data_IF_669354006644
#
_entry.id   IF_669354006644
#
_cell.length_a   1.000
_cell.length_b   1.000
_cell.length_c   1.000
_cell.angle_alpha   90.00
_cell.angle_beta   90.00
_cell.angle_gamma   90.00
#
_symmetry.space_group_name_H-M   'P 1'
#
loop_
_entity.id
_entity.type
_entity.pdbx_description
1 polymer ?
#
# COMPACT_ATOMS: atom_id res chain seq x y z
N UNK A 1 -12.16 16.15 16.45
CA UNK A 1 -10.88 15.89 16.73
C UNK A 1 -10.32 14.94 17.21
N UNK A 2 -9.61 14.12 16.89
CA UNK A 2 -9.00 13.08 17.44
C UNK A 2 -7.38 12.91 16.32
N UNK A 3 -6.25 13.73 16.37
CA UNK A 3 -5.15 13.14 15.57
C UNK A 3 -4.42 12.25 16.21
N UNK A 4 -4.36 10.80 15.20
CA UNK A 4 -3.88 9.71 15.10
C UNK A 4 -2.47 10.59 14.92
N UNK A 5 -1.60 10.18 15.76
CA UNK A 5 -0.16 10.13 15.99
C UNK A 5 0.19 9.17 14.78
N UNK A 6 1.37 9.60 13.69
CA UNK A 6 2.29 8.67 13.43
C UNK A 6 2.72 7.40 13.88
N UNK A 7 2.38 6.21 13.17
CA UNK A 7 2.74 4.88 13.62
C UNK A 7 4.38 4.82 12.59
N UNK A 8 5.37 4.71 12.91
CA UNK A 8 6.60 4.95 11.90
C UNK A 8 6.59 3.36 12.04
N UNK A 9 6.71 2.76 10.37
CA UNK A 9 6.57 1.50 9.76
C UNK A 9 8.20 1.14 9.92
N UNK A 10 8.60 -0.03 10.77
CA UNK A 10 9.87 -0.48 10.67
C UNK A 10 10.02 -1.75 10.37
N UNK A 11 10.87 -2.22 9.18
CA UNK A 11 10.87 -3.48 8.50
C UNK A 11 10.81 -4.67 9.65
N UNK A 12 10.29 -5.88 10.03
CA UNK A 12 10.60 -6.98 11.05
C UNK A 12 11.87 -7.38 10.51
N UNK A 13 13.21 -7.12 11.60
CA UNK A 13 14.23 -8.08 11.55
C UNK A 13 13.43 -8.81 12.69
N UNK A 14 13.46 -10.31 11.71
CA UNK A 14 14.15 -11.31 13.16
C UNK A 14 15.36 -11.51 13.01
N UNK A 15 15.64 -10.79 13.79
CA UNK A 15 17.15 -11.26 14.83
C UNK A 15 17.33 -11.28 16.52
N UNK A 16 16.95 -12.32 16.37
CA UNK A 16 17.56 -13.40 17.85
C UNK A 16 18.13 -13.19 19.16
N UNK A 17 18.27 -13.63 20.02
CA UNK A 17 18.84 -14.27 21.03
C UNK A 17 18.16 -13.48 22.73
N UNK A 18 18.31 -14.49 23.77
CA UNK A 18 18.38 -14.46 25.10
C UNK A 18 19.38 -13.52 25.81
N UNK A 19 19.38 -12.31 26.34
CA UNK A 19 19.94 -12.18 27.60
C UNK A 19 19.64 -13.22 28.83
N UNK A 20 20.61 -13.88 28.80
CA UNK A 20 20.93 -14.11 30.18
C UNK A 20 22.20 -13.62 30.28
N UNK A 21 22.59 -13.03 32.21
CA UNK A 21 23.74 -12.60 32.42
C UNK A 21 24.59 -13.56 32.96
N UNK A 22 25.95 -13.48 32.32
CA UNK A 22 26.68 -14.01 33.62
C UNK A 22 28.26 -13.83 33.18
N UNK A 23 29.11 -13.60 33.81
CA UNK A 23 29.86 -12.70 34.21
C UNK A 23 31.07 -13.65 33.86
N UNK A 24 32.53 -12.76 32.63
CA UNK A 24 33.98 -12.74 33.10
C UNK A 24 34.70 -14.31 33.52
N UNK A 25 35.27 -14.25 32.49
CA UNK A 25 37.29 -14.75 33.00
C UNK A 25 38.07 -14.50 31.49
N UNK A 26 39.04 -14.09 31.45
CA UNK A 26 40.23 -14.34 30.43
C UNK A 26 40.80 -15.26 30.39
N UNK A 27 41.54 -15.47 28.73
CA UNK A 27 42.63 -15.59 28.38
C UNK A 27 42.46 -16.05 27.01
N UNK A 28 44.21 -15.45 26.39
CA UNK A 28 44.75 -15.12 25.10
C UNK A 28 44.76 -16.74 24.19
N UNK A 29 44.87 -16.13 23.17
CA UNK A 29 46.23 -16.66 22.48
C UNK A 29 45.12 -17.28 20.85
N UNK A 30 45.33 -16.48 19.15
CA UNK A 30 46.35 -16.25 18.53
C UNK A 30 46.24 -17.79 17.79
N UNK A 31 45.83 -17.45 16.45
CA UNK A 31 46.50 -17.89 15.39
C UNK A 31 45.05 -17.77 14.32
N UNK A 32 45.92 -17.70 12.92
CA UNK A 32 45.06 -18.05 11.30
C UNK A 32 45.53 -19.05 10.72
N UNK A 33 45.44 -19.44 9.68
CA UNK A 33 44.64 -19.55 9.38
C UNK A 33 44.76 -21.27 8.17
N UNK A 34 43.47 -21.22 7.27
CA UNK A 34 43.56 -22.13 5.72
C UNK A 34 42.88 -22.93 5.86
N UNK A 35 42.32 -23.11 4.30
CA UNK A 35 41.77 -24.01 3.15
C UNK A 35 40.26 -24.91 3.26
N UNK A 36 39.37 -24.83 2.11
CA UNK A 36 39.07 -24.67 0.94
C UNK A 36 38.94 -26.12 0.86
N UNK A 37 37.95 -26.38 0.24
CA UNK A 37 37.41 -27.47 -0.94
C UNK A 37 35.74 -28.01 -0.64
N UNK A 38 34.85 -27.60 -1.65
CA UNK A 38 34.63 -28.02 -2.90
C UNK A 38 34.19 -29.72 -2.58
N UNK A 39 33.06 -30.11 -3.11
CA UNK A 39 32.05 -29.99 -4.18
C UNK A 39 31.08 -31.34 -4.32
N UNK A 40 30.02 -30.92 -5.10
CA UNK A 40 29.13 -32.31 -5.48
C UNK A 40 28.05 -32.72 -4.51
N UNK A 41 26.73 -32.02 -4.64
CA UNK A 41 25.41 -32.47 -5.68
C UNK A 41 25.17 -34.30 -5.81
N UNK A 42 23.85 -34.66 -5.21
CA UNK A 42 23.52 -35.43 -5.89
C UNK A 42 21.65 -35.79 -5.26
N UNK A 43 20.74 -35.28 -5.80
CA UNK A 43 19.51 -35.58 -5.44
C UNK A 43 18.94 -37.01 -5.37
N UNK A 44 17.75 -37.34 -4.78
CA UNK A 44 16.96 -38.79 -5.16
C UNK A 44 16.14 -39.03 -3.75
N UNK A 45 14.47 -38.80 -4.35
CA UNK A 45 13.64 -39.01 -3.92
C UNK A 45 12.81 -40.22 -3.08
N UNK A 46 12.02 -40.78 -1.78
CA UNK A 46 11.08 -41.48 -1.40
C UNK A 46 11.24 -43.01 -1.42
N UNK A 47 11.10 -43.65 -0.36
CA UNK A 47 9.14 -44.06 -0.14
C UNK A 47 9.66 -44.33 1.24
N UNK A 48 8.44 -44.19 2.06
CA UNK A 48 7.65 -45.17 3.45
C UNK A 48 7.43 -46.39 3.24
N UNK A 49 7.26 -47.28 4.34
CA UNK A 49 5.74 -47.44 5.01
C UNK A 49 6.36 -47.99 6.56
N UNK A 50 5.51 -46.89 7.17
CA UNK A 50 3.95 -47.73 8.08
C UNK A 50 4.23 -48.59 9.04
N UNK A 51 3.68 -48.85 10.28
CA UNK A 51 2.66 -49.20 10.84
C UNK A 51 2.68 -49.06 12.17
N UNK A 52 1.52 -48.89 13.08
CA UNK A 52 1.09 -49.21 14.06
C UNK A 52 1.43 -49.58 15.40
N UNK A 53 0.45 -48.71 16.56
CA UNK A 53 -0.83 -48.90 16.78
C UNK A 53 -0.63 -48.04 18.31
N UNK A 54 -1.88 -47.28 18.85
CA UNK A 54 -2.24 -46.89 19.93
C UNK A 54 -3.17 -47.77 20.68
N UNK A 55 -2.96 -47.77 21.96
CA UNK A 55 -4.02 -47.48 22.95
C UNK A 55 -3.52 -48.12 24.44
N UNK A 56 -3.42 -47.20 25.26
CA UNK A 56 -4.84 -47.49 26.33
C UNK A 56 -3.87 -48.12 27.94
N UNK A 57 -3.66 -48.24 29.00
CA UNK A 57 -4.21 -47.59 29.36
C UNK A 57 -3.50 -47.41 31.09
N UNK A 58 -3.96 -46.86 32.28
CA UNK A 58 -3.59 -46.76 33.55
C UNK A 58 -2.72 -47.40 34.27
N UNK A 59 -2.77 -46.81 35.78
CA UNK A 59 -2.12 -46.90 37.12
C UNK A 59 -0.54 -46.97 37.56
N UNK A 60 -0.28 -46.67 38.07
CA UNK A 60 -0.06 -46.22 39.79
C UNK A 60 1.33 -47.76 40.23
N UNK A 61 2.54 -46.82 40.99
CA UNK A 61 2.44 -47.26 42.23
C UNK A 61 3.91 -48.31 41.89
N UNK A 62 5.23 -48.32 42.48
CA UNK A 62 5.94 -48.51 43.47
C UNK A 62 7.35 -48.99 43.26
N UNK A 63 8.26 -47.70 44.01
CA UNK A 63 9.61 -47.70 44.22
C UNK A 63 10.26 -48.88 44.34
N UNK A 64 11.92 -48.30 43.57
CA UNK A 64 12.86 -48.80 43.61
C UNK A 64 13.84 -48.15 44.75
N UNK A 65 14.93 -48.25 45.19
CA UNK A 65 16.03 -48.26 46.27
C UNK A 65 17.25 -47.98 45.53
N UNK A 66 18.00 -47.46 45.59
CA UNK A 66 19.21 -48.31 46.35
C UNK A 66 20.11 -46.72 45.99
N UNK A 67 20.69 -45.64 46.98
CA UNK A 67 21.99 -46.21 48.22
C UNK A 67 23.20 -45.92 47.43
N UNK A 68 24.14 -45.09 48.03
CA UNK A 68 25.24 -44.98 49.09
C UNK A 68 25.55 -44.01 49.76
N UNK A 69 26.01 -43.77 50.42
CA UNK A 69 26.70 -43.11 51.67
C UNK A 69 28.07 -42.79 51.55
N UNK A 70 28.48 -41.68 51.89
CA UNK A 70 29.44 -41.31 52.96
C UNK A 70 30.34 -40.26 53.40
N UNK A 71 30.16 -39.37 54.47
CA UNK A 71 31.02 -38.00 54.57
C UNK A 71 31.38 -37.84 55.81
N UNK A 72 32.98 -37.75 56.29
CA UNK A 72 33.43 -38.23 57.58
C UNK A 72 33.20 -36.95 58.17
N UNK A 73 33.40 -36.80 59.65
CA UNK A 73 33.21 -36.31 60.73
C UNK A 73 34.60 -34.42 60.96
N UNK A 74 34.29 -34.07 61.62
CA UNK A 74 35.25 -32.66 61.98
C UNK A 74 35.78 -32.89 62.93
N UNK A 75 37.26 -32.80 63.48
CA UNK A 75 37.57 -32.84 64.77
C UNK A 75 37.26 -31.32 65.29
N UNK A 76 37.25 -31.41 66.73
CA UNK A 76 36.86 -30.29 67.69
C UNK A 76 38.11 -29.61 68.23
N UNK A 77 37.62 -28.20 68.52
CA UNK A 77 38.72 -28.07 70.18
C UNK A 77 39.37 -27.01 69.55
N UNK A 78 38.89 -25.60 69.14
CA UNK A 78 39.92 -24.35 69.84
C UNK A 78 38.38 -23.62 70.17
N UNK A 79 38.58 -23.01 71.62
CA UNK A 79 37.72 -22.08 72.11
C UNK A 79 38.76 -20.75 71.50
N UNK A 80 37.52 -20.04 70.42
CA UNK A 80 38.13 -18.71 70.71
C UNK A 80 36.66 -18.00 71.06
N UNK A 81 36.63 -16.83 71.91
CA UNK A 81 35.81 -16.56 72.89
C UNK A 81 34.70 -16.33 71.87
N UNK A 82 33.40 -16.56 71.86
CA UNK A 82 31.79 -15.88 71.26
C UNK A 82 31.93 -14.68 71.47
N UNK A 83 32.16 -14.11 70.70
CA UNK A 83 31.67 -12.46 70.64
C UNK A 83 30.66 -12.57 71.28
N UNK A 84 29.94 -11.88 72.82
CA UNK A 84 29.09 -11.95 73.49
C UNK A 84 27.47 -11.84 72.29
N UNK A 85 26.94 -12.24 71.96
CA UNK A 85 25.71 -11.97 71.06
C UNK A 85 25.01 -11.15 71.63
N UNK A 86 25.22 -9.85 71.22
CA UNK A 86 24.94 -8.24 71.73
C UNK A 86 23.50 -9.37 71.72
N UNK A 87 22.54 -8.76 72.57
CA UNK A 87 20.90 -9.34 72.56
C UNK A 87 20.79 -8.01 71.43
N UNK A 88 20.20 -8.37 70.05
CA UNK A 88 20.31 -6.86 69.51
C UNK A 88 18.92 -6.22 70.34
N UNK A 89 19.08 -5.18 70.76
CA UNK A 89 18.06 -4.21 71.10
C UNK A 89 17.26 -4.21 70.35
N UNK A 90 15.83 -4.42 71.49
CA UNK A 90 14.47 -4.54 70.85
C UNK A 90 14.30 -3.34 69.74
N UNK A 91 15.38 -2.47 69.84
CA UNK A 91 14.88 -0.90 68.48
C UNK A 91 15.45 -1.72 67.79
N UNK A 92 16.62 -2.41 67.51
CA UNK A 92 17.69 -2.65 66.28
C UNK A 92 16.66 -3.78 65.81
N UNK A 93 16.23 -4.84 66.03
CA UNK A 93 15.37 -5.76 65.68
C UNK A 93 13.99 -5.29 64.42
N UNK A 94 13.38 -4.10 65.18
CA UNK A 94 12.57 -3.36 65.26
C UNK A 94 12.75 -2.64 63.70
N UNK A 95 13.90 -2.01 63.62
CA UNK A 95 14.64 -1.61 62.76
C UNK A 95 14.92 -1.77 61.18
N UNK A 96 14.94 -3.54 61.72
CA UNK A 96 15.45 -4.42 60.30
C UNK A 96 14.52 -5.12 60.09
N UNK A 97 13.04 -5.05 60.88
CA UNK A 97 11.74 -5.30 60.32
C UNK A 97 11.57 -4.45 59.30
N UNK A 98 11.52 -2.92 59.60
CA UNK A 98 10.71 -1.94 58.98
C UNK A 98 11.68 -2.01 57.58
N UNK A 99 13.02 -1.87 57.41
CA UNK A 99 14.04 -2.08 56.52
C UNK A 99 13.57 -3.13 55.49
N UNK A 100 13.22 -4.23 56.20
CA UNK A 100 12.52 -5.64 55.55
C UNK A 100 11.46 -5.37 54.98
N UNK A 101 10.50 -4.46 55.50
CA UNK A 101 9.32 -4.40 54.94
C UNK A 101 9.29 -3.56 53.62
N UNK A 102 10.17 -2.25 53.85
CA UNK A 102 10.27 -1.65 52.60
C UNK A 102 10.60 -2.15 51.71
N UNK A 103 11.63 -3.00 52.23
CA UNK A 103 12.59 -3.85 50.64
C UNK A 103 11.52 -4.70 50.23
N UNK A 104 10.67 -4.80 51.03
CA UNK A 104 9.61 -6.07 50.16
C UNK A 104 8.43 -5.10 49.50
N UNK A 105 8.20 -3.84 50.25
CA UNK A 105 7.57 -3.08 48.96
C UNK A 105 7.63 -2.27 47.99
N UNK A 106 9.20 -1.76 48.21
CA UNK A 106 9.72 -1.64 46.93
C UNK A 106 10.17 -2.41 45.86
N UNK A 107 10.67 -3.67 46.20
CA UNK A 107 10.29 -5.23 44.86
C UNK A 107 8.91 -5.31 44.55
N UNK A 108 7.49 -5.45 45.18
CA UNK A 108 6.55 -5.52 44.76
C UNK A 108 5.88 -4.51 43.90
N UNK A 109 6.23 -3.14 44.51
CA UNK A 109 6.16 -1.87 43.45
C UNK A 109 6.88 -2.46 42.11
N UNK A 110 8.00 -2.67 41.93
CA UNK A 110 9.03 -2.96 40.99
C UNK A 110 8.46 -3.83 40.21
N UNK A 111 7.72 -5.25 40.58
CA UNK A 111 7.31 -6.35 40.45
C UNK A 111 5.90 -5.85 38.92
N UNK A 112 5.17 -5.08 40.22
CA UNK A 112 3.98 -4.24 39.45
C UNK A 112 4.29 -3.45 38.14
N UNK A 113 5.10 -2.78 38.22
CA UNK A 113 5.33 -2.15 37.14
C UNK A 113 5.95 -3.06 36.12
N UNK A 114 7.01 -4.04 36.82
CA UNK A 114 7.03 -4.93 35.70
C UNK A 114 6.14 -5.60 34.20
N UNK A 115 5.18 -5.92 35.78
CA UNK A 115 3.48 -6.38 35.20
C UNK A 115 2.89 -5.44 34.04
N UNK A 116 2.62 -4.79 34.54
CA UNK A 116 1.94 -3.52 33.89
C UNK A 116 2.73 -3.01 32.80
N UNK A 117 3.60 -2.75 32.50
CA UNK A 117 4.47 -2.88 31.22
C UNK A 117 4.61 -3.97 30.18
N UNK A 118 4.71 -5.14 31.13
CA UNK A 118 4.53 -6.60 29.96
C UNK A 118 3.12 -6.90 29.64
N UNK A 119 2.09 -6.19 30.31
CA UNK A 119 0.33 -6.47 29.75
C UNK A 119 0.36 -4.80 28.45
N UNK A 120 0.98 -3.97 28.83
CA UNK A 120 0.86 -3.12 27.71
C UNK A 120 1.40 -3.46 26.47
N UNK A 121 2.94 -4.18 26.24
CA UNK A 121 3.88 -4.25 25.62
C UNK A 121 2.79 -5.53 24.79
N UNK A 122 2.05 -6.77 25.50
CA UNK A 122 1.58 -7.48 25.37
C UNK A 122 -0.09 -7.05 23.87
N UNK A 123 -0.46 -5.83 24.83
CA UNK A 123 -1.69 -5.33 24.32
C UNK A 123 -1.16 -4.84 23.11
N UNK A 124 0.09 -3.59 22.83
CA UNK A 124 0.32 -2.98 21.59
C UNK A 124 0.49 -4.03 20.72
N UNK A 125 1.45 -5.39 20.87
CA UNK A 125 1.61 -6.22 19.95
C UNK A 125 0.65 -7.20 19.36
N UNK A 126 -0.36 -6.91 20.27
CA UNK A 126 -1.60 -7.73 19.70
C UNK A 126 -2.56 -6.79 18.66
N UNK A 127 -2.58 -5.85 19.36
CA UNK A 127 -2.78 -4.32 18.13
C UNK A 127 -2.34 -4.10 17.11
N UNK A 128 -0.95 -4.61 16.87
CA UNK A 128 0.22 -4.59 15.53
C UNK A 128 -0.35 -5.44 14.79
N UNK A 129 -0.61 -6.63 15.72
CA UNK A 129 -0.79 -7.84 14.73
C UNK A 129 -2.27 -8.18 14.24
N UNK A 130 -3.34 -7.34 14.85
CA UNK A 130 -4.68 -7.07 14.26
C UNK A 130 -4.09 -6.07 13.10
N UNK A 131 -3.96 -4.84 13.10
CA UNK A 131 -3.50 -4.11 12.37
C UNK A 131 -2.71 -4.73 11.20
N UNK A 132 -1.82 -5.28 10.93
CA UNK A 132 -1.16 -6.10 9.92
C UNK A 132 -2.04 -7.06 9.44
N UNK A 133 -2.76 -7.82 9.84
CA UNK A 133 -3.76 -9.07 9.01
C UNK A 133 -4.96 -8.27 8.63
N UNK A 134 -5.37 -7.07 9.10
CA UNK A 134 -6.37 -6.25 8.35
C UNK A 134 -5.87 -5.74 7.16
N UNK A 135 -4.80 -5.13 7.14
CA UNK A 135 -3.70 -4.79 6.05
C UNK A 135 -3.34 -6.05 4.76
N UNK A 136 -3.35 -7.29 5.37
CA UNK A 136 -2.98 -8.13 4.67
C UNK A 136 -4.71 -8.47 4.08
N UNK A 137 -5.33 -8.56 4.73
CA UNK A 137 -7.40 -8.37 3.81
C UNK A 137 -7.54 -7.73 3.19
N UNK A 138 -6.56 -6.25 3.63
CA UNK A 138 -7.22 -5.01 1.90
C UNK A 138 -5.76 -5.43 1.00
N UNK A 139 -4.66 -5.79 0.92
CA UNK A 139 -4.33 -5.73 -0.28
C UNK A 139 -4.68 -6.27 -1.69
N UNK A 140 -4.33 -5.26 -2.62
CA UNK A 140 -5.78 -5.44 -3.80
C UNK A 140 -5.41 -7.06 -4.12
N UNK A 141 -4.49 -7.70 -4.22
CA UNK A 141 -4.56 -9.44 -4.54
C UNK A 141 -5.15 -9.84 -3.88
N UNK A 142 -5.85 -9.97 -2.48
CA UNK A 142 -6.84 -10.82 -1.48
C UNK A 142 -8.11 -9.71 -1.37
N UNK A 143 -8.21 -8.43 -1.61
CA UNK A 143 -9.24 -7.68 -1.66
C UNK A 143 -10.37 -7.95 -2.67
N UNK A 144 -9.50 -8.06 -4.26
CA UNK A 144 -10.05 -8.43 -5.14
C UNK A 144 -10.98 -9.99 -5.33
N UNK A 145 -10.89 -10.86 -4.29
CA UNK A 145 -11.09 -12.03 -3.78
C UNK A 145 -12.99 -12.10 -3.34
N UNK A 146 -12.89 -10.93 -2.52
CA UNK A 146 -14.35 -10.90 -1.51
C UNK A 146 -15.21 -10.26 -2.63
N UNK A 147 -15.06 -9.43 -4.13
CA UNK A 147 -16.23 -8.83 -4.87
C UNK A 147 -16.80 -10.56 -5.64
N UNK A 148 -17.76 -9.64 -5.63
CA UNK A 148 -18.84 -10.58 -6.89
C UNK A 148 -19.53 -9.17 -7.91
N UNK A 149 -19.28 -9.66 -8.90
CA UNK A 149 -20.09 -9.13 -10.32
C UNK A 149 -21.24 -9.20 -10.56
N UNK A 150 -22.39 -8.31 -10.46
CA UNK A 150 -23.25 -8.79 -10.69
C UNK A 150 -24.15 -8.27 -12.34
N UNK A 151 -24.25 -9.00 -13.19
CA UNK A 151 -24.23 -8.49 -14.48
C UNK A 151 -25.80 -9.10 -15.21
N UNK A 152 -26.55 -7.74 -15.89
CA UNK A 152 -27.79 -7.65 -16.04
C UNK A 152 -27.98 -8.91 -17.11
N UNK A 153 -28.77 -9.70 -17.11
CA UNK A 153 -29.31 -10.91 -18.15
C UNK A 153 -29.17 -10.08 -19.56
N UNK A 154 -29.87 -9.13 -19.62
CA UNK A 154 -30.31 -8.14 -20.79
C UNK A 154 -28.67 -8.05 -22.15
N UNK A 155 -27.83 -8.23 -20.87
CA UNK A 155 -26.23 -7.75 -21.17
C UNK A 155 -25.91 -9.31 -22.37
N UNK A 156 -26.51 -10.11 -22.28
CA UNK A 156 -26.34 -11.61 -22.31
C UNK A 156 -26.34 -11.76 -24.18
N UNK A 157 -27.53 -10.55 -24.65
CA UNK A 157 -28.35 -10.46 -25.53
C UNK A 157 -26.90 -9.95 -26.60
N UNK A 158 -26.06 -9.24 -26.05
CA UNK A 158 -24.76 -8.75 -26.97
C UNK A 158 -23.93 -9.62 -27.54
N UNK A 159 -23.48 -10.20 -28.16
CA UNK A 159 -23.19 -10.58 -29.00
C UNK A 159 -21.27 -11.39 -28.81
N UNK A 160 -20.88 -10.10 -27.98
CA UNK A 160 -19.52 -10.63 -27.22
C UNK A 160 -19.33 -10.08 -25.77
N UNK A 161 -20.65 -10.50 -25.02
CA UNK A 161 -20.95 -10.44 -24.09
C UNK A 161 -19.96 -12.12 -23.19
N UNK A 162 -19.99 -13.32 -23.98
CA UNK A 162 -19.30 -14.14 -23.44
C UNK A 162 -17.79 -14.11 -23.74
N UNK A 163 -17.19 -13.32 -24.43
CA UNK A 163 -16.01 -12.89 -24.42
C UNK A 163 -15.74 -11.66 -22.90
N UNK A 164 -16.27 -11.05 -21.91
CA UNK A 164 -16.39 -10.58 -20.79
C UNK A 164 -16.55 -12.13 -19.63
N UNK A 165 -17.61 -13.09 -20.39
CA UNK A 165 -17.75 -13.80 -19.24
C UNK A 165 -16.34 -15.14 -18.78
N UNK A 166 -15.50 -15.12 -19.98
CA UNK A 166 -15.00 -16.30 -20.34
C UNK A 166 -13.44 -15.73 -19.86
N UNK A 167 -13.00 -14.39 -19.63
CA UNK A 167 -12.61 -13.57 -19.01
C UNK A 167 -12.67 -13.81 -17.71
N UNK A 168 -13.25 -13.28 -17.34
CA UNK A 168 -13.84 -13.23 -15.48
C UNK A 168 -13.90 -14.78 -15.04
N UNK A 169 -13.94 -15.76 -15.76
CA UNK A 169 -14.26 -17.18 -15.27
C UNK A 169 -12.17 -17.59 -15.56
N UNK A 170 -11.85 -17.24 -16.78
CA UNK A 170 -10.17 -17.42 -16.58
C UNK A 170 -9.28 -16.54 -15.26
N UNK A 171 -9.99 -15.25 -15.02
CA UNK A 171 -9.76 -14.72 -13.93
C UNK A 171 -9.75 -15.38 -12.45
N UNK A 172 -10.69 -16.52 -12.18
CA UNK A 172 -11.23 -16.82 -11.16
C UNK A 172 -11.87 -15.89 -10.48
N UNK A 173 -13.02 -14.77 -11.07
CA UNK A 173 -13.24 -13.85 -10.36
C UNK A 173 -14.92 -14.50 -10.20
N UNK A 174 -15.59 -14.01 -8.83
CA UNK A 174 -16.70 -14.74 -8.37
C UNK A 174 -17.53 -13.61 -9.62
N UNK A 175 -19.02 -14.27 -9.81
CA UNK A 175 -20.20 -13.28 -11.01
C UNK A 175 -21.01 -13.85 -10.98
N UNK A 176 -22.45 -13.31 -11.00
CA UNK A 176 -23.62 -13.66 -10.98
C UNK A 176 -24.29 -12.96 -11.94
N UNK A 177 -25.50 -13.43 -12.49
CA UNK A 177 -26.74 -13.25 -13.36
C UNK A 177 -27.96 -12.71 -12.65
N UNK A 178 -28.23 -11.59 -12.44
CA UNK A 178 -29.33 -11.30 -12.26
C UNK A 178 -29.73 -10.10 -12.90
N UNK A 179 -30.91 -10.23 -12.62
CA UNK A 179 -31.70 -8.66 -12.92
C UNK A 179 -31.65 -8.06 -11.98
N UNK A 180 -31.33 -6.62 -12.53
CA UNK A 180 -31.34 -5.34 -11.66
C UNK A 180 -32.17 -4.60 -12.38
N UNK A 181 -32.06 -3.42 -11.06
CA UNK A 181 -33.19 -2.03 -11.59
C UNK A 181 -32.66 -1.49 -13.44
N UNK A 182 -31.16 -1.55 -13.39
CA UNK A 182 -31.21 -0.95 -14.97
C UNK A 182 -30.54 -2.01 -15.74
N UNK A 183 -31.42 -2.23 -17.23
CA UNK A 183 -31.03 -2.97 -18.20
C UNK A 183 -29.23 -2.90 -18.60
N UNK A 184 -28.84 -4.22 -19.38
CA UNK A 184 -27.09 -3.60 -19.93
C UNK A 184 -26.33 -3.59 -18.55
N UNK A 185 -26.75 -3.81 -17.41
CA UNK A 185 -25.76 -2.67 -16.42
C UNK A 185 -25.00 -3.85 -15.61
N UNK A 186 -23.77 -3.64 -15.13
CA UNK A 186 -22.99 -4.14 -14.84
C UNK A 186 -22.40 -4.18 -13.15
N UNK A 187 -22.31 -4.15 -12.01
CA UNK A 187 -22.28 -3.83 -11.21
C UNK A 187 -21.16 -4.57 -10.05
N UNK A 188 -21.01 -3.81 -9.16
CA UNK A 188 -20.16 -5.00 -7.86
C UNK A 188 -20.52 -4.89 -6.59
N UNK A 189 -20.73 -6.07 -5.98
CA UNK A 189 -20.77 -6.22 -4.39
C UNK A 189 -19.36 -6.93 -3.91
N UNK A 190 -19.57 -6.46 -2.35
CA UNK A 190 -18.26 -6.62 -1.73
C UNK A 190 -18.57 -7.60 -0.96
N UNK A 191 -18.12 -8.76 0.08
CA UNK A 191 -18.69 -8.69 1.22
C UNK A 191 -17.91 -8.04 2.14
N UNK A 192 -18.70 -8.04 3.40
CA UNK A 192 -18.20 -7.54 4.59
C UNK A 192 -16.50 -7.91 5.17
N UNK A 193 -15.91 -7.54 5.54
CA UNK A 193 -14.58 -7.49 5.58
C UNK A 193 -14.06 -7.77 7.13
N UNK A 194 -15.41 -7.16 8.21
CA UNK A 194 -15.40 -7.01 9.12
C UNK A 194 -15.64 -8.66 9.69
N UNK A 195 -15.23 -9.09 10.57
CA UNK A 195 -15.41 -10.42 11.73
C UNK A 195 -16.44 -9.52 13.28
N UNK A 196 -17.49 -9.93 12.25
CA UNK A 196 -18.56 -9.44 13.18
C UNK A 196 -20.08 -8.76 12.67
N UNK A 197 -20.12 -8.15 11.54
CA UNK A 197 -21.27 -8.04 10.46
C UNK A 197 -20.77 -9.62 9.15
N UNK A 198 -21.37 -10.61 9.94
CA UNK A 198 -21.56 -11.72 8.81
C UNK A 198 -22.62 -11.53 8.35
N UNK A 199 -22.59 -11.16 7.20
CA UNK A 199 -23.64 -11.02 5.89
C UNK A 199 -24.04 -10.04 5.73
N UNK A 200 -22.75 -8.73 6.02
CA UNK A 200 -23.31 -7.15 5.00
C UNK A 200 -22.99 -7.49 4.04
N UNK A 201 -23.35 -7.59 2.78
CA UNK A 201 -23.16 -7.84 1.35
C UNK A 201 -22.85 -6.03 1.32
N UNK A 202 -21.86 -5.32 0.72
CA UNK A 202 -21.89 -3.55 0.46
C UNK A 202 -21.85 -3.80 -1.03
N UNK A 203 -22.86 -3.00 -1.53
CA UNK A 203 -22.85 -2.25 -3.44
C UNK A 203 -22.23 -1.54 -3.23
N UNK A 204 -21.06 -1.66 -4.29
CA UNK A 204 -20.24 -0.51 -4.84
C UNK A 204 -20.96 0.87 -5.41
N UNK A 205 -20.03 1.97 -5.22
CA UNK A 205 -20.86 2.88 -5.99
C UNK A 205 -20.72 3.41 -7.19
N UNK A 206 -19.95 2.15 -8.20
CA UNK A 206 -19.73 2.74 -9.50
C UNK A 206 -20.65 1.46 -9.92
N UNK A 207 -21.21 1.53 -11.23
CA UNK A 207 -22.03 1.28 -12.49
C UNK A 207 -21.85 0.80 -13.75
N UNK A 208 -21.47 0.03 -14.21
CA UNK A 208 -20.86 0.27 -15.72
C UNK A 208 -22.36 -0.11 -17.07
N UNK A 209 -22.81 0.81 -17.66
CA UNK A 209 -23.87 0.65 -18.93
C UNK A 209 -23.58 0.36 -20.04
N UNK A 210 -23.63 -0.81 -20.78
CA UNK A 210 -23.10 -0.78 -21.88
C UNK A 210 -24.07 -1.13 -22.94
N UNK A 211 -23.72 -0.07 -23.81
CA UNK A 211 -24.89 0.34 -24.94
C UNK A 211 -24.56 -0.31 -26.08
N UNK A 212 -25.32 -0.60 -27.04
CA UNK A 212 -25.01 -0.14 -28.78
C UNK A 212 -25.20 1.14 -28.89
N UNK A 213 -24.60 1.18 -30.51
CA UNK A 213 -24.56 2.72 -30.83
C UNK A 213 -26.15 3.43 -31.22
N UNK A 214 -26.83 2.35 -31.36
CA UNK A 214 -28.36 2.40 -31.11
C UNK A 214 -29.19 3.20 -30.23
N UNK A 215 -28.98 2.54 -29.32
CA UNK A 215 -29.71 2.47 -27.61
C UNK A 215 -29.13 3.82 -27.13
N UNK A 216 -27.80 4.58 -27.48
CA UNK A 216 -27.29 5.38 -26.82
C UNK A 216 -27.96 6.75 -27.76
N UNK A 217 -28.15 6.15 -29.02
CA UNK A 217 -28.31 7.41 -29.68
C UNK A 217 -30.15 7.73 -29.17
N UNK A 218 -30.62 6.71 -29.36
CA UNK A 218 -32.26 6.90 -28.47
C UNK A 218 -32.21 7.78 -26.74
N UNK A 219 -31.00 7.33 -25.82
CA UNK A 219 -31.06 7.49 -24.67
C UNK A 219 -30.68 9.18 -25.18
N UNK A 220 -29.64 9.91 -25.24
CA UNK A 220 -28.80 10.88 -26.52
C UNK A 220 -30.77 12.14 -26.42
N UNK A 221 -31.61 10.83 -27.84
CA UNK A 221 -32.76 12.04 -28.34
C UNK A 221 -33.77 11.97 -27.24
N UNK A 222 -33.42 11.38 -26.34
CA UNK A 222 -34.55 11.12 -25.04
C UNK A 222 -34.33 12.48 -24.31
N UNK A 223 -33.15 12.10 -24.06
CA UNK A 223 -32.24 13.38 -23.06
C UNK A 223 -32.80 14.77 -23.67
N UNK A 224 -32.65 14.81 -25.19
CA UNK A 224 -32.85 16.32 -25.70
C UNK A 224 -34.19 16.53 -25.65
N UNK A 225 -34.83 15.64 -25.89
CA UNK A 225 -36.86 15.95 -25.78
C UNK A 225 -36.83 16.59 -24.19
N UNK A 226 -36.17 15.60 -23.22
CA UNK A 226 -36.30 16.32 -22.17
C UNK A 226 -35.71 17.72 -21.97
N UNK A 227 -34.97 18.24 -21.97
CA UNK A 227 -33.93 19.13 -21.81
C UNK A 227 -35.02 20.25 -22.51
N UNK A 228 -35.88 20.53 -23.66
CA UNK A 228 -36.36 20.82 -24.11
C UNK A 228 -38.02 21.20 -24.14
N UNK A 229 -38.22 20.13 -23.17
CA UNK A 229 -39.35 20.67 -22.58
C UNK A 229 -40.82 20.12 -23.25
N UNK A 230 -40.59 18.87 -23.94
CA UNK A 230 -41.29 17.84 -24.88
C UNK A 230 -41.91 16.96 -24.34
N UNK A 231 -43.45 16.91 -24.01
CA UNK A 231 -44.14 16.23 -23.90
C UNK A 231 -43.99 14.73 -23.99
N UNK A 232 -43.70 13.70 -22.74
CA UNK A 232 -43.33 12.52 -23.28
C UNK A 232 -44.61 11.29 -23.34
N UNK A 233 -44.15 11.17 -24.66
CA UNK A 233 -45.26 9.99 -24.99
C UNK A 233 -44.50 8.59 -24.91
N UNK A 234 -45.20 8.16 -23.69
CA UNK A 234 -44.36 6.95 -23.06
C UNK A 234 -43.66 5.84 -24.08
N UNK A 235 -42.32 6.04 -23.71
CA UNK A 235 -41.43 4.84 -24.70
C UNK A 235 -40.74 4.12 -22.91
N UNK A 236 -40.70 2.75 -22.79
CA UNK A 236 -39.77 1.83 -22.43
C UNK A 236 -38.46 3.12 -21.86
N UNK A 237 -37.40 3.86 -21.84
CA UNK A 237 -36.63 3.82 -22.09
C UNK A 237 -35.38 3.92 -20.64
N UNK A 238 -34.07 3.25 -21.46
CA UNK A 238 -33.23 3.22 -20.06
C UNK A 238 -32.84 4.25 -19.47
N UNK A 239 -33.51 5.39 -19.74
CA UNK A 239 -33.03 6.69 -19.01
C UNK A 239 -33.78 6.88 -17.57
N UNK A 240 -35.11 5.95 -17.85
CA UNK A 240 -35.81 6.43 -16.94
C UNK A 240 -35.29 5.54 -15.17
N UNK A 241 -34.83 4.09 -14.95
CA UNK A 241 -34.25 3.38 -14.73
C UNK A 241 -32.59 4.38 -14.18
N UNK A 242 -32.13 4.42 -14.83
CA UNK A 242 -30.96 5.36 -14.60
C UNK A 242 -30.93 6.53 -14.01
N UNK A 243 -31.85 7.35 -14.29
CA UNK A 243 -32.38 8.76 -13.59
C UNK A 243 -32.80 8.42 -12.21
N UNK A 244 -33.58 7.56 -12.00
CA UNK A 244 -34.35 7.15 -10.47
C UNK A 244 -33.36 6.50 -9.92
N UNK A 245 -31.89 5.51 -10.29
CA UNK A 245 -31.10 5.17 -9.54
C UNK A 245 -29.86 5.93 -9.10
N UNK A 246 -29.87 7.04 -10.07
CA UNK A 246 -28.50 8.49 -9.62
C UNK A 246 -29.38 9.64 -8.54
N UNK A 247 -30.63 9.67 -8.80
CA UNK A 247 -31.59 10.12 -7.54
C UNK A 247 -31.70 9.66 -6.72
N UNK A 248 -31.81 8.20 -6.43
CA UNK A 248 -31.83 7.43 -4.83
C UNK A 248 -30.34 7.53 -4.35
N UNK A 249 -29.43 8.09 -4.47
CA UNK A 249 -28.06 7.25 -4.06
C UNK A 249 -27.08 8.69 -4.69
N UNK A 250 -27.32 9.54 -4.65
CA UNK A 250 -25.97 11.24 -5.46
C UNK A 250 -24.66 10.46 -5.09
N UNK A 251 -24.17 9.40 -4.51
CA UNK A 251 -22.75 8.80 -4.99
C UNK A 251 -23.11 8.02 -5.80
N UNK A 252 -23.63 7.24 -6.58
CA UNK A 252 -23.58 6.50 -7.40
C UNK A 252 -22.98 6.94 -8.70
N UNK A 253 -22.72 6.65 -9.39
CA UNK A 253 -21.47 6.63 -10.55
C UNK A 253 -21.73 5.78 -11.72
N UNK A 254 -22.42 6.38 -12.74
CA UNK A 254 -22.58 5.65 -14.09
C UNK A 254 -21.75 6.20 -15.33
N UNK A 255 -21.06 4.81 -15.64
CA UNK A 255 -19.87 4.89 -17.04
C UNK A 255 -20.84 4.11 -18.17
N UNK A 256 -21.12 4.96 -18.94
CA UNK A 256 -21.49 4.92 -20.59
C UNK A 256 -20.58 3.67 -21.23
N UNK A 257 -20.47 2.61 -21.62
CA UNK A 257 -19.57 2.23 -22.37
C UNK A 257 -20.57 1.65 -23.84
N UNK A 258 -20.21 2.50 -24.74
CA UNK A 258 -20.93 2.80 -25.90
C UNK A 258 -19.81 2.13 -27.06
N UNK A 259 -20.28 0.73 -27.08
CA UNK A 259 -19.72 -0.33 -28.15
C UNK A 259 -19.79 0.18 -29.91
N UNK A 260 -18.92 0.42 -30.71
CA UNK A 260 -19.05 1.00 -32.21
C UNK A 260 -17.94 1.01 -33.09
N UNK A 261 -18.63 -0.21 -34.12
CA UNK A 261 -17.32 -0.47 -34.73
C UNK A 261 -17.73 0.64 -36.09
N UNK A 262 -19.13 1.47 -36.00
CA UNK A 262 -19.85 2.19 -37.36
C UNK A 262 -19.93 3.72 -37.06
N UNK A 263 -19.76 3.85 -36.39
CA UNK A 263 -20.33 5.24 -35.44
C UNK A 263 -19.21 6.32 -35.26
N UNK A 264 -18.30 6.09 -34.81
CA UNK A 264 -16.70 6.79 -35.51
C UNK A 264 -16.56 6.75 -36.76
N UNK A 265 -17.02 5.67 -37.59
CA UNK A 265 -17.15 6.46 -39.01
C UNK A 265 -17.96 7.46 -39.84
N UNK A 266 -19.51 7.22 -38.94
CA UNK A 266 -20.20 8.21 -39.01
C UNK A 266 -20.43 10.05 -38.37
N UNK A 267 -19.57 9.71 -37.38
CA UNK A 267 -19.31 11.16 -36.68
C UNK A 267 -18.04 11.78 -37.27
N UNK A 268 -16.91 10.94 -37.51
CA UNK A 268 -15.88 11.58 -37.68
C UNK A 268 -15.45 11.57 -39.82
N UNK A 269 -15.33 10.35 -40.19
CA UNK A 269 -15.16 10.06 -41.27
C UNK A 269 -15.92 10.48 -42.77
N UNK A 270 -16.79 11.60 -42.38
CA UNK A 270 -17.78 12.18 -44.19
C UNK A 270 -17.37 13.47 -44.47
N UNK A 271 -16.09 13.39 -45.05
CA UNK A 271 -15.51 14.14 -46.27
C UNK A 271 -16.56 13.70 -47.45
N UNK A 272 -17.16 14.88 -48.02
CA UNK A 272 -17.66 14.72 -49.23
C UNK A 272 -18.58 14.15 -49.76
N UNK A 273 -20.02 14.79 -49.27
CA UNK A 273 -21.12 14.33 -50.38
C UNK A 273 -22.47 15.20 -50.02
N UNK A 274 -22.56 16.73 -50.93
CA UNK A 274 -24.32 16.59 -51.05
C UNK A 274 -24.06 18.58 -49.52
N UNK A 275 -24.14 19.23 -50.08
CA UNK A 275 -23.86 20.34 -49.14
C UNK A 275 -25.22 21.03 -47.94
N UNK A 276 -26.59 20.34 -48.18
CA UNK A 276 -27.80 20.18 -47.64
C UNK A 276 -27.73 19.48 -46.84
N UNK A 277 -26.87 18.33 -46.45
CA UNK A 277 -27.21 17.43 -44.94
C UNK A 277 -26.61 17.95 -44.27
N UNK A 278 -25.31 18.74 -44.70
CA UNK A 278 -23.93 19.27 -43.47
C UNK A 278 -24.85 19.88 -42.61
N UNK A 279 -25.94 20.81 -42.79
CA UNK A 279 -26.67 21.44 -41.57
C UNK A 279 -27.21 20.87 -40.36
N UNK A 280 -28.19 19.63 -40.96
CA UNK A 280 -28.82 18.87 -40.11
C UNK A 280 -27.61 18.10 -39.56
N UNK A 281 -26.93 17.37 -39.87
CA UNK A 281 -25.62 16.43 -39.50
C UNK A 281 -24.84 17.56 -38.43
N UNK A 282 -24.43 18.81 -38.90
CA UNK A 282 -23.84 19.37 -37.85
C UNK A 282 -25.10 19.98 -36.22
N UNK A 283 -26.16 19.87 -36.82
CA UNK A 283 -27.33 20.03 -35.47
C UNK A 283 -27.26 19.10 -34.55
N UNK A 284 -27.41 17.87 -35.14
CA UNK A 284 -27.72 16.18 -34.37
C UNK A 284 -26.13 15.89 -33.63
N UNK A 285 -24.78 16.68 -34.10
CA UNK A 285 -23.61 16.25 -33.33
C UNK A 285 -23.63 17.50 -32.16
N UNK A 286 -24.10 18.52 -32.19
CA UNK A 286 -23.96 19.51 -31.31
C UNK A 286 -25.24 19.09 -30.18
N UNK A 287 -26.68 19.50 -30.85
CA UNK A 287 -27.17 18.48 -29.77
C UNK A 287 -26.53 17.13 -29.06
N UNK A 288 -25.74 16.42 -29.95
CA UNK A 288 -25.48 15.33 -28.96
C UNK A 288 -24.03 15.85 -27.99
N UNK A 289 -23.27 16.79 -28.31
CA UNK A 289 -22.43 17.68 -27.46
C UNK A 289 -23.20 17.89 -26.06
N UNK A 290 -24.17 18.92 -25.92
CA UNK A 290 -25.09 19.48 -25.46
C UNK A 290 -25.91 18.10 -24.30
N UNK A 291 -26.18 17.55 -24.84
CA UNK A 291 -26.69 16.41 -24.00
C UNK A 291 -25.56 15.64 -22.92
N UNK A 292 -24.06 15.62 -24.02
CA UNK A 292 -22.96 14.55 -23.14
C UNK A 292 -22.33 15.82 -21.90
N UNK A 293 -22.49 17.33 -22.09
CA UNK A 293 -22.19 17.87 -21.24
C UNK A 293 -23.48 18.04 -19.77
N UNK A 294 -24.12 18.03 -20.50
CA UNK A 294 -25.61 17.93 -19.58
C UNK A 294 -25.49 16.49 -18.49
N UNK A 295 -25.15 15.50 -19.38
CA UNK A 295 -24.99 14.21 -18.51
C UNK A 295 -23.87 14.28 -17.55
N UNK A 296 -22.84 15.06 -18.24
CA UNK A 296 -21.71 15.08 -17.25
C UNK A 296 -21.76 15.86 -16.22
N UNK A 297 -22.18 17.16 -16.09
CA UNK A 297 -22.61 18.28 -15.36
C UNK A 297 -23.43 17.84 -14.20
N UNK A 298 -24.65 17.67 -14.57
CA UNK A 298 -25.72 17.96 -13.61
C UNK A 298 -26.14 15.94 -13.21
N UNK A 299 -25.66 15.29 -13.82
CA UNK A 299 -25.63 14.09 -13.67
C UNK A 299 -24.53 13.19 -13.37
N UNK A 300 -24.31 12.16 -12.77
CA UNK A 300 -22.96 11.70 -12.81
C UNK A 300 -22.78 10.44 -13.09
N UNK A 301 -22.49 10.89 -14.58
CA UNK A 301 -22.64 10.08 -15.72
C UNK A 301 -21.34 10.17 -16.93
N UNK A 302 -20.88 9.73 -17.02
CA UNK A 302 -19.28 9.49 -17.81
C UNK A 302 -19.70 8.51 -18.69
N UNK A 303 -19.18 9.01 -19.88
CA UNK A 303 -19.30 8.16 -21.73
C UNK A 303 -17.71 7.75 -21.81
N UNK A 304 -17.42 6.65 -22.49
CA UNK A 304 -16.67 5.83 -22.96
C UNK A 304 -17.02 4.98 -24.40
N UNK A 305 -16.67 5.53 -25.88
CA UNK A 305 -16.41 4.73 -27.08
C UNK A 305 -15.58 3.92 -27.39
N UNK A 306 -16.07 2.76 -27.06
CA UNK A 306 -15.42 1.47 -27.34
C UNK A 306 -15.08 0.88 -28.44
N UNK A 307 -14.11 0.22 -29.37
CA UNK A 307 -14.36 -0.23 -30.37
C UNK A 307 -14.73 -1.76 -30.56
N UNK A 308 -14.90 -2.45 -30.03
CA UNK A 308 -14.91 -3.68 -29.55
C UNK A 308 -15.11 -4.02 -28.43
N UNK A 309 -15.42 -5.80 -28.16
CA UNK A 309 -15.65 -6.06 -26.32
C UNK A 309 -14.30 -7.03 -25.98
N UNK A 310 -13.23 -6.40 -26.15
CA UNK A 310 -12.34 -6.79 -25.58
C UNK A 310 -11.76 -5.32 -24.93
N UNK A 311 -11.87 -4.27 -25.68
CA UNK A 311 -11.90 -3.18 -24.40
C UNK A 311 -12.93 -2.50 -23.64
N UNK A 312 -14.20 -3.47 -23.72
CA UNK A 312 -15.15 -3.25 -23.10
C UNK A 312 -14.50 -4.09 -21.53
N UNK A 313 -14.39 -5.25 -22.01
CA UNK A 313 -13.91 -6.14 -20.92
C UNK A 313 -12.60 -6.04 -20.21
N UNK A 314 -11.82 -4.98 -20.82
CA UNK A 314 -10.06 -4.52 -20.12
C UNK A 314 -10.76 -3.35 -19.38
N UNK A 315 -12.34 -2.54 -19.56
CA UNK A 315 -12.72 -1.45 -19.05
C UNK A 315 -13.05 -1.94 -17.88
N UNK A 316 -14.15 -3.07 -17.91
CA UNK A 316 -14.40 -3.59 -16.68
C UNK A 316 -13.66 -4.33 -15.89
N UNK A 317 -12.29 -5.02 -16.27
CA UNK A 317 -11.22 -5.39 -15.30
C UNK A 317 -10.66 -4.38 -14.98
N UNK A 318 -10.48 -3.05 -15.56
CA UNK A 318 -9.62 -2.25 -15.14
C UNK A 318 -10.57 -1.28 -13.53
N UNK A 319 -11.97 -1.41 -13.80
CA UNK A 319 -12.86 -0.86 -12.48
C UNK A 319 -12.94 -1.62 -11.35
N UNK A 320 -12.83 -3.29 -11.95
CA UNK A 320 -13.00 -4.10 -10.81
C UNK A 320 -11.63 -3.99 -10.02
N UNK A 321 -9.96 -3.99 -10.79
CA UNK A 321 -8.99 -3.55 -9.59
C UNK A 321 -8.91 -2.51 -9.07
N UNK A 322 -9.28 -0.99 -9.81
CA UNK A 322 -9.66 -0.16 -8.92
C UNK A 322 -10.36 0.17 -8.04
N UNK A 323 -11.59 -0.88 -7.87
CA UNK A 323 -12.76 -0.96 -6.56
C UNK A 323 -11.79 -1.89 -5.69
N UNK A 324 -10.83 -2.52 -5.86
CA UNK A 324 -9.99 -3.88 -5.06
C UNK A 324 -9.20 -2.66 -4.48
N UNK A 325 -8.27 -1.94 -4.93
CA UNK A 325 -7.36 -1.42 -4.59
C UNK A 325 -8.31 0.32 -3.52
N UNK A 326 -8.87 0.63 -3.92
CA UNK A 326 -9.74 1.71 -3.03
C UNK A 326 -9.72 1.50 -1.75
N UNK A 327 -9.69 0.20 -0.99
CA UNK A 327 -9.94 0.34 0.74
C UNK A 327 -8.39 0.06 0.97
N UNK A 328 -7.35 -0.84 0.54
CA UNK A 328 -6.07 -0.12 0.64
C UNK A 328 -5.30 1.20 0.65
N UNK A 329 -5.49 1.28 -0.69
CA UNK A 329 -4.84 3.57 -0.82
C UNK A 329 -5.61 4.09 0.21
N UNK A 330 -6.81 4.21 0.77
CA UNK A 330 -7.55 5.14 1.74
C UNK A 330 -6.78 4.93 2.82
N UNK A 331 -6.26 3.81 3.16
CA UNK A 331 -5.59 3.11 4.51
C UNK A 331 -4.19 3.77 4.03
N UNK A 332 -3.26 3.86 3.19
CA UNK A 332 -1.93 3.72 3.20
C UNK A 332 -1.85 5.34 2.45
N UNK A 333 -2.05 5.44 1.60
CA UNK A 333 -2.06 7.13 0.88
C UNK A 333 -2.15 8.06 2.26
N UNK A 334 -2.66 7.57 3.16
CA UNK A 334 -2.84 8.95 4.40
C UNK A 334 -1.78 8.79 5.14
N UNK A 335 -0.58 7.81 4.98
CA UNK A 335 0.60 7.59 5.81
C UNK A 335 1.77 7.67 4.88
N UNK A 336 1.76 7.60 3.52
CA UNK A 336 2.81 7.98 2.20
C UNK A 336 2.90 9.38 2.27
N UNK A 337 4.61 9.66 1.65
CA UNK A 337 4.37 11.11 1.31
C UNK A 337 3.37 11.14 -0.10
N UNK A 338 2.61 12.15 -0.47
CA UNK A 338 1.81 11.68 -1.52
C UNK A 338 2.71 12.51 -3.39
N UNK A 339 4.07 12.33 -2.81
CA UNK A 339 4.69 12.54 -4.44
C UNK A 339 5.14 10.57 -4.57
N UNK A 340 5.60 10.01 -3.55
CA UNK A 340 5.48 8.64 -3.95
C UNK A 340 4.45 8.04 -4.34
N UNK A 341 4.37 7.97 -5.35
CA UNK A 341 3.47 7.39 -6.29
C UNK A 341 4.33 6.01 -7.02
N UNK A 342 3.08 4.82 -6.72
CA UNK A 342 3.40 3.91 -8.25
C UNK A 342 3.98 4.24 -9.26
N UNK A 343 4.94 3.78 -9.85
CA UNK A 343 5.35 3.92 -10.99
C UNK A 343 6.25 4.24 -11.37
N UNK A 344 6.87 3.95 -12.98
CA UNK A 344 8.20 4.44 -13.79
C UNK A 344 8.69 5.40 -13.07
N UNK A 345 7.81 6.41 -13.28
CA UNK A 345 8.46 7.32 -12.39
C UNK A 345 9.28 7.88 -11.33
N UNK A 346 8.64 7.00 -10.65
CA UNK A 346 9.46 7.16 -9.10
C UNK A 346 9.84 5.51 -9.09
N UNK A 347 10.54 5.01 -10.06
CA UNK A 347 11.25 3.67 -9.68
C UNK A 347 12.20 4.39 -9.34
N UNK A 348 13.46 3.46 -8.53
CA UNK A 348 14.34 3.67 -7.54
C UNK A 348 15.39 3.43 -8.90
N UNK A 349 16.87 3.93 -8.62
CA UNK A 349 18.21 3.27 -9.44
C UNK A 349 18.39 1.90 -8.96
N UNK A 350 18.86 0.82 -9.56
CA UNK A 350 19.11 -0.44 -9.24
C UNK A 350 20.98 -0.32 -8.85
N UNK A 351 20.95 -0.17 -7.41
CA UNK A 351 22.67 -0.01 -7.21
C UNK A 351 23.11 -1.72 -6.35
N UNK A 352 24.48 -1.87 -6.95
CA UNK A 352 24.84 -3.06 -6.92
C UNK A 352 25.83 -2.92 -5.54
N UNK A 353 26.77 -3.88 -4.94
CA UNK A 353 27.10 -4.15 -3.92
C UNK A 353 28.45 -3.35 -4.29
N UNK A 354 29.09 -2.75 -5.42
CA UNK A 354 30.23 -2.21 -5.65
C UNK A 354 30.12 -0.41 -5.59
N UNK A 355 28.88 -0.06 -5.47
CA UNK A 355 28.12 1.25 -5.60
C UNK A 355 27.69 1.65 -6.84
N UNK A 356 27.97 0.46 -8.33
CA UNK A 356 27.55 0.65 -9.65
C UNK A 356 26.25 1.44 -9.56
N UNK A 357 25.67 2.64 -10.21
CA UNK A 357 24.56 3.03 -10.01
C UNK A 357 24.18 4.19 -9.30
N UNK A 358 24.99 4.19 -8.22
CA UNK A 358 24.88 6.01 -7.22
C UNK A 358 25.07 6.73 -7.81
N UNK A 359 25.93 6.93 -9.20
CA UNK A 359 25.34 8.30 -10.02
C UNK A 359 23.83 8.23 -10.21
N UNK A 360 23.97 7.53 -11.12
CA UNK A 360 21.92 7.25 -11.75
C UNK A 360 21.02 7.85 -10.16
N UNK A 361 21.49 7.45 -9.23
CA UNK A 361 20.72 7.80 -8.05
C UNK A 361 20.90 9.02 -7.77
N UNK A 362 22.21 9.62 -7.92
CA UNK A 362 22.42 11.02 -7.65
C UNK A 362 21.90 12.19 -8.91
N UNK A 363 21.68 12.08 -9.58
CA UNK A 363 21.07 12.34 -10.69
C UNK A 363 19.62 12.91 -10.93
N UNK A 364 19.25 11.24 -10.55
CA UNK A 364 17.76 10.90 -10.15
C UNK A 364 17.45 12.16 -8.69
N UNK A 365 18.12 12.46 -8.03
CA UNK A 365 17.98 12.99 -6.65
C UNK A 365 17.66 14.14 -6.92
N UNK A 366 18.86 14.85 -7.51
CA UNK A 366 18.99 16.12 -8.41
C UNK A 366 17.60 16.79 -8.99
N UNK A 367 17.11 15.74 -10.02
CA UNK A 367 15.71 15.74 -10.77
C UNK A 367 14.56 15.83 -9.87
N UNK A 368 14.47 15.47 -9.05
CA UNK A 368 13.41 15.63 -7.72
C UNK A 368 13.03 17.17 -8.09
N UNK A 369 14.06 18.07 -7.95
CA UNK A 369 14.08 19.37 -7.69
C UNK A 369 12.90 20.00 -8.99
N UNK A 370 11.72 20.77 -8.61
CA UNK A 370 11.25 21.61 -9.80
C UNK A 370 12.45 22.12 -10.46
N UNK A 371 11.67 22.01 -11.90
CA UNK A 371 11.94 22.84 -12.99
C UNK A 371 13.57 22.31 -13.29
N UNK A 372 14.16 21.04 -12.68
CA UNK A 372 15.00 20.67 -13.11
C UNK A 372 14.99 19.35 -13.73
N UNK A 373 15.31 19.56 -15.20
CA UNK A 373 15.63 18.69 -16.45
C UNK A 373 16.53 17.72 -16.37
N UNK A 374 16.04 16.38 -16.84
CA UNK A 374 17.39 15.31 -16.34
C UNK A 374 18.64 15.90 -17.52
N UNK A 375 18.66 16.83 -18.12
CA UNK A 375 19.97 17.13 -18.46
C UNK A 375 20.91 18.39 -17.52
N UNK A 376 19.56 19.16 -16.99
CA UNK A 376 20.59 19.98 -15.82
C UNK A 376 21.12 19.23 -15.00
N UNK A 377 20.28 18.08 -14.60
CA UNK A 377 20.98 17.18 -13.38
C UNK A 377 22.30 16.74 -14.22
N UNK A 378 22.09 15.84 -15.07
CA UNK A 378 23.31 15.34 -15.77
C UNK A 378 24.64 16.69 -15.68
N UNK A 379 23.93 17.46 -16.08
CA UNK A 379 25.19 18.50 -16.03
C UNK A 379 25.81 19.22 -14.80
N UNK A 380 25.38 18.79 -13.74
CA UNK A 380 25.31 19.27 -12.40
C UNK A 380 26.00 17.93 -12.15
N UNK A 381 25.59 17.15 -11.97
CA UNK A 381 26.33 15.90 -11.85
C UNK A 381 27.68 15.53 -12.34
N UNK A 382 27.89 16.19 -13.68
CA UNK A 382 29.26 15.87 -14.35
C UNK A 382 29.86 16.71 -13.67
N UNK A 383 29.67 18.08 -13.47
CA UNK A 383 30.99 18.88 -12.45
C UNK A 383 31.29 18.30 -11.34
N UNK A 384 29.82 18.03 -10.35
CA UNK A 384 30.06 17.51 -8.96
C UNK A 384 29.55 16.18 -9.31
N UNK A 385 30.52 15.02 -8.90
CA UNK A 385 29.91 13.47 -9.07
C UNK A 385 29.60 12.75 -7.81
N UNK A 386 30.13 13.30 -6.59
CA UNK A 386 28.74 13.09 -5.52
C UNK A 386 28.44 14.28 -4.50
N UNK A 387 27.19 13.91 -3.70
CA UNK A 387 27.12 15.23 -3.07
C UNK A 387 27.97 15.65 -1.83
N UNK A 388 28.79 15.15 -1.30
CA UNK A 388 30.37 15.66 -0.66
C UNK A 388 30.61 16.41 -1.55
N UNK A 389 31.04 16.21 -2.86
CA UNK A 389 31.96 17.68 -3.54
C UNK A 389 31.32 18.42 -3.81
N UNK A 390 29.92 18.07 -4.10
CA UNK A 390 28.97 19.66 -4.22
C UNK A 390 29.04 20.24 -3.01
N UNK A 391 29.34 19.76 -1.68
CA UNK A 391 28.93 20.58 -0.11
C UNK A 391 30.04 21.27 -0.16
N UNK A 392 31.57 20.38 -0.23
CA UNK A 392 32.70 20.91 0.00
C UNK A 392 32.97 22.13 -0.80
N UNK A 393 32.36 22.04 -2.33
CA UNK A 393 32.22 22.91 -3.07
C UNK A 393 31.45 24.55 -2.41
N UNK A 394 30.60 23.89 -1.32
CA UNK A 394 29.82 25.45 -0.97
C UNK A 394 30.36 25.59 0.33
N UNK A 395 31.08 24.95 0.90
CA UNK A 395 31.24 25.52 2.05
C UNK A 395 32.86 26.19 1.90
N UNK A 396 33.66 25.74 0.62
CA UNK A 396 34.74 26.60 0.17
C UNK A 396 34.59 28.09 -0.21
N UNK A 397 33.04 28.96 -0.69
CA UNK A 397 32.59 29.63 -0.61
C UNK A 397 32.63 30.77 0.78
N UNK A 398 32.78 31.98 0.59
CA UNK A 398 33.26 33.29 1.04
C UNK A 398 31.71 33.77 2.09
N UNK A 399 30.54 33.91 0.53
CA UNK A 399 29.29 34.36 0.81
C UNK A 399 28.25 33.18 0.28
N UNK A 400 27.10 34.02 1.07
CA UNK A 400 25.41 32.97 0.61
C UNK A 400 25.58 33.09 -0.93
N UNK A 401 25.45 34.49 -1.19
CA UNK A 401 25.52 34.92 -2.89
C UNK A 401 25.93 34.51 -3.88
N UNK A 402 27.54 34.00 -3.21
CA UNK A 402 28.24 33.03 -4.17
C UNK A 402 27.62 31.53 -4.28
N UNK A 403 27.78 31.36 -3.26
CA UNK A 403 26.49 29.84 -2.76
C UNK A 403 25.23 29.49 -3.62
N UNK A 404 24.89 30.34 -3.43
CA UNK A 404 23.84 30.41 -4.37
C UNK A 404 23.98 30.93 -5.91
N UNK A 405 25.10 31.19 -6.61
CA UNK A 405 25.34 31.05 -7.70
C UNK A 405 26.08 30.30 -8.63
N UNK A 406 26.65 29.27 -7.61
CA UNK A 406 27.59 28.73 -7.86
C UNK A 406 27.36 27.82 -9.06
N UNK A 407 26.53 27.17 -9.07
CA UNK A 407 25.90 26.37 -10.76
C UNK A 407 25.38 27.40 -11.82
N UNK A 408 25.61 28.77 -11.80
CA UNK A 408 25.13 29.51 -12.57
C UNK A 408 26.12 29.86 -13.72
N UNK A 409 25.73 29.71 -15.09
CA UNK A 409 26.29 29.69 -16.11
C UNK A 409 26.89 28.15 -16.81
N UNK A 410 26.87 27.08 -15.76
CA UNK A 410 27.03 25.78 -16.09
C UNK A 410 26.29 25.20 -17.67
N UNK A 411 27.18 24.77 -18.60
CA UNK A 411 26.37 24.48 -20.13
C UNK A 411 25.80 23.10 -20.27
N UNK A 412 24.13 23.46 -20.54
CA UNK A 412 23.81 22.43 -20.34
C UNK A 412 23.27 22.08 -21.94
N UNK A 413 24.02 20.65 -22.42
CA UNK A 413 23.73 20.25 -23.75
C UNK A 413 22.85 19.52 -24.02
N UNK A 414 21.75 19.91 -24.55
CA UNK A 414 20.26 18.99 -24.95
C UNK A 414 20.20 19.17 -26.36
N UNK A 415 20.33 18.10 -27.19
CA UNK A 415 19.93 17.69 -28.73
C UNK A 415 20.33 18.96 -29.42
N UNK A 416 21.76 19.42 -29.09
CA UNK A 416 22.11 20.40 -30.57
C UNK A 416 21.38 21.94 -29.38
N UNK A 417 20.73 22.09 -28.79
CA UNK A 417 20.52 23.46 -27.95
C UNK A 417 21.55 23.76 -27.11
N UNK A 418 22.29 24.72 -26.54
CA UNK A 418 23.07 25.04 -25.48
C UNK A 418 22.20 25.87 -24.80
N UNK A 419 22.16 25.78 -23.46
CA UNK A 419 21.33 26.19 -22.69
C UNK A 419 21.89 26.65 -21.33
N UNK A 420 22.09 27.65 -20.49
CA UNK A 420 23.09 27.27 -19.22
C UNK A 420 22.00 27.61 -17.78
N UNK A 421 22.35 26.89 -16.42
CA UNK A 421 21.60 26.66 -15.17
C UNK A 421 21.59 28.29 -15.58
N UNK A 422 20.26 28.61 -14.54
CA UNK A 422 19.96 29.97 -14.40
C UNK A 422 20.25 30.22 -12.58
N UNK A 423 20.15 31.52 -12.80
CA UNK A 423 19.96 31.55 -10.74
C UNK A 423 19.02 31.03 -9.91
N UNK A 424 18.04 30.77 -10.49
CA UNK A 424 17.22 30.24 -10.03
C UNK A 424 17.74 28.71 -9.13
N UNK A 425 17.82 27.77 -10.59
CA UNK A 425 17.86 26.54 -10.26
C UNK A 425 19.24 26.33 -9.17
N UNK A 426 20.30 27.27 -9.21
CA UNK A 426 21.21 26.80 -8.61
C UNK A 426 20.99 27.59 -7.33
N UNK A 427 20.31 28.59 -6.96
CA UNK A 427 19.79 28.76 -5.20
C UNK A 427 18.63 27.74 -4.89
N UNK A 428 18.02 27.10 -5.70
CA UNK A 428 17.50 25.89 -5.15
C UNK A 428 17.98 24.52 -4.75
N UNK A 429 18.67 24.38 -5.44
CA UNK A 429 19.69 23.41 -5.44
C UNK A 429 20.65 23.48 -3.87
N UNK A 430 21.35 24.71 -4.07
CA UNK A 430 21.95 25.45 -2.61
C UNK A 430 20.90 24.95 -1.62
N UNK A 431 19.93 25.95 -1.61
CA UNK A 431 18.92 25.69 -0.65
C UNK A 431 18.24 24.29 0.08
N UNK A 432 18.31 23.46 -0.73
CA UNK A 432 17.58 22.18 -0.35
C UNK A 432 18.76 21.09 -0.27
N UNK A 433 20.16 21.28 -0.23
CA UNK A 433 21.25 20.70 0.32
C UNK A 433 21.92 21.46 1.75
N UNK A 434 22.09 22.34 1.73
CA UNK A 434 22.19 23.14 2.91
C UNK A 434 21.47 23.54 4.12
N UNK A 435 19.96 23.19 3.77
CA UNK A 435 19.08 24.30 5.02
C UNK A 435 18.55 23.01 5.74
N UNK A 436 18.84 23.91 7.05
CA UNK A 436 18.48 22.74 8.08
C UNK A 436 16.79 22.69 8.66
N UNK A 437 16.48 23.87 8.16
CA UNK A 437 14.77 23.83 8.13
C UNK A 437 13.77 22.70 6.80
N UNK A 438 13.42 21.94 7.48
CA UNK A 438 12.75 20.88 6.11
C UNK A 438 11.21 21.79 5.96
N UNK A 439 11.06 22.65 6.20
CA UNK A 439 9.65 23.54 5.76
C UNK A 439 9.91 25.23 5.32
N UNK A 440 11.37 24.60 4.60
CA UNK A 440 11.71 25.48 4.27
C UNK A 440 10.97 25.66 2.37
N UNK A 441 10.86 26.85 1.97
CA UNK A 441 10.46 26.81 0.84
C UNK A 441 11.50 26.88 -0.26
N UNK A 442 11.38 26.14 -1.35
CA UNK A 442 12.69 26.14 -2.04
C UNK A 442 13.10 27.48 -3.42
N UNK A 443 11.90 27.72 -3.66
CA UNK A 443 11.53 28.95 -4.53
C UNK A 443 11.36 30.00 -4.03
#
# INVERSE_FOLDING_TARGET
MSVLRRAKTWEISESDASDDESTVDHHLNVDTPSKQTARLEAEGEKKVPSLTDKCQTSSSSTKQNQRHALSPPRPGGSGTPSPARKRRSKEEMEADRRRAEEKKETREKQRAVRAQRKEERRHEQNRRREAAENLKKLRPENCIKSFTLSIHPDLLEHVGCDFLLDTLVCLEWRFNIEKQQIPHSITWTRDGLQEGEEGQVSVEDQIVLVLTATDFVEMVRSVKKMLDNVEETGSESILVPVLECLNRNAKKMITLLVTDSDYRTMAYNKPLFLEDQQSESRRATLDMEEVLVYLQLYKNISLVFLDDWQDVTDHVCAVTKSLAKRPFKLLTERAELPFCVDGSWASGARVERDGSGLIQVWSKQIQQLNRVSPAVASTVTKSFPSPRLLLQAYQNLGSEEERKRMLVGLLVKNGGKERRIGPDISARIYRCFTAQNPQLVLD
#
